data_IF_571550535694
#
_entry.id   IF_571550535694
#
_cell.length_a   1.000
_cell.length_b   1.000
_cell.length_c   1.000
_cell.angle_alpha   90.00
_cell.angle_beta   90.00
_cell.angle_gamma   90.00
#
_symmetry.space_group_name_H-M   'P 1'
#
loop_
_entity.id
_entity.type
_entity.pdbx_description
1 polymer ?
#
# COMPACT_ATOMS: atom_id res chain seq x y z
N UNK A 1 8.45 -18.41 19.42
CA UNK A 1 7.91 -17.33 18.36
C UNK A 1 8.69 -16.56 19.05
N UNK A 2 9.47 -15.18 18.53
CA UNK A 2 9.89 -14.35 19.19
C UNK A 2 8.73 -13.45 20.04
N UNK A 3 9.26 -13.13 20.63
CA UNK A 3 7.92 -12.03 21.82
C UNK A 3 8.73 -10.69 20.84
N UNK A 4 7.95 -10.11 19.86
CA UNK A 4 8.65 -9.21 19.11
C UNK A 4 8.72 -8.43 19.90
N UNK A 5 9.65 -7.06 19.81
CA UNK A 5 10.29 -6.41 20.57
C UNK A 5 9.98 -4.79 20.48
N UNK A 6 9.24 -4.67 19.35
CA UNK A 6 8.61 -3.30 19.04
C UNK A 6 7.13 -3.09 20.11
N UNK A 7 7.16 -2.05 20.36
CA UNK A 7 5.74 -1.45 21.18
C UNK A 7 4.65 -1.00 20.29
N UNK A 8 3.52 -1.81 20.88
CA UNK A 8 2.23 -1.95 19.51
C UNK A 8 2.07 -0.03 19.52
N UNK A 9 2.37 0.53 19.61
CA UNK A 9 2.19 1.98 19.49
C UNK A 9 3.27 2.55 18.17
N UNK A 10 4.10 1.70 17.68
CA UNK A 10 5.06 1.69 16.67
C UNK A 10 4.63 2.17 15.09
N UNK A 11 4.50 2.86 14.34
CA UNK A 11 4.19 3.08 13.19
C UNK A 11 4.48 3.84 12.27
N UNK A 12 4.70 3.65 10.80
CA UNK A 12 5.89 3.93 9.92
C UNK A 12 5.21 6.05 9.73
N UNK A 13 6.49 6.15 9.32
CA UNK A 13 6.60 7.59 9.05
C UNK A 13 6.84 7.94 7.77
N UNK A 14 7.26 8.99 7.33
CA UNK A 14 6.64 9.30 5.93
C UNK A 14 7.31 8.20 4.72
N UNK A 15 7.18 8.48 4.02
CA UNK A 15 7.68 7.41 3.09
C UNK A 15 8.52 8.04 1.91
N UNK A 16 9.98 8.10 1.91
CA UNK A 16 10.48 8.89 0.89
C UNK A 16 10.95 7.91 -0.47
N UNK A 17 10.95 8.74 -1.77
CA UNK A 17 10.34 7.90 -3.02
C UNK A 17 11.10 8.69 -4.04
N UNK A 18 11.74 8.71 -4.71
CA UNK A 18 12.54 9.08 -6.22
C UNK A 18 11.48 9.01 -7.18
N UNK A 19 11.29 9.98 -7.23
CA UNK A 19 10.90 10.45 -8.85
C UNK A 19 11.58 10.81 -10.04
N UNK A 20 11.66 10.68 -11.23
CA UNK A 20 12.04 11.33 -12.41
C UNK A 20 11.37 12.79 -12.52
N UNK A 21 10.81 13.19 -11.92
CA UNK A 21 9.83 14.51 -11.69
C UNK A 21 8.99 14.67 -11.23
N UNK A 22 9.10 16.09 -10.03
CA UNK A 22 8.26 16.14 -8.74
C UNK A 22 6.83 16.67 -10.03
N UNK A 23 7.67 17.72 -10.83
CA UNK A 23 5.69 18.11 -11.03
C UNK A 23 4.94 17.51 -11.98
N UNK A 24 5.14 16.07 -12.89
CA UNK A 24 4.94 15.25 -12.88
C UNK A 24 3.96 14.13 -12.28
N UNK A 25 4.44 13.94 -11.02
CA UNK A 25 4.19 13.31 -9.91
C UNK A 25 2.65 13.59 -9.37
N UNK A 26 3.21 15.27 -9.09
CA UNK A 26 2.27 16.12 -8.00
C UNK A 26 0.86 15.23 -8.58
N UNK A 27 0.70 15.76 -9.94
CA UNK A 27 -1.20 15.34 -10.62
C UNK A 27 -1.22 13.95 -9.95
N UNK A 28 -0.66 13.13 -9.64
CA UNK A 28 -1.16 12.03 -8.96
C UNK A 28 -1.50 11.70 -7.18
N UNK A 29 0.00 12.43 -7.04
CA UNK A 29 -0.39 12.25 -5.85
C UNK A 29 -0.90 13.82 -4.57
N UNK A 30 -1.01 14.89 -5.07
CA UNK A 30 -1.81 15.83 -4.42
C UNK A 30 -2.99 15.62 -5.24
N UNK A 31 -3.61 15.55 -6.98
CA UNK A 31 -5.14 15.43 -6.94
C UNK A 31 -5.60 14.14 -6.87
N UNK A 32 -4.96 13.02 -7.42
CA UNK A 32 -5.94 11.86 -7.87
C UNK A 32 -5.93 11.61 -6.48
N UNK A 33 -4.97 10.75 -5.82
CA UNK A 33 -4.73 10.24 -4.01
C UNK A 33 -5.45 11.30 -3.32
N UNK A 34 -4.86 12.51 -3.72
CA UNK A 34 -5.64 13.67 -2.47
C UNK A 34 -4.73 14.11 -1.21
N UNK A 35 -3.60 13.88 -1.52
CA UNK A 35 -2.48 14.39 -0.59
C UNK A 35 -2.78 15.65 -0.69
N UNK A 36 -2.33 17.06 0.48
CA UNK A 36 -2.13 18.00 0.76
C UNK A 36 -0.44 18.73 0.31
N UNK A 37 -0.05 19.04 -0.15
CA UNK A 37 1.36 19.87 -0.67
C UNK A 37 1.56 20.56 1.07
N UNK A 38 2.81 20.36 1.40
CA UNK A 38 3.40 20.60 2.82
C UNK A 38 4.50 21.91 2.32
N UNK A 39 5.02 21.29 1.41
CA UNK A 39 6.37 22.32 0.87
C UNK A 39 7.28 21.54 -0.54
N UNK A 40 7.93 22.20 -1.02
CA UNK A 40 8.35 22.02 -2.34
C UNK A 40 9.42 22.95 -2.65
N UNK A 41 10.54 22.78 -4.01
CA UNK A 41 11.50 22.86 -4.12
C UNK A 41 11.84 21.96 -5.11
N UNK A 42 13.01 22.30 -5.98
CA UNK A 42 13.69 21.75 -7.10
C UNK A 42 13.85 20.19 -6.77
N UNK A 43 14.10 19.89 -5.40
CA UNK A 43 14.75 18.40 -5.02
C UNK A 43 13.76 17.94 -4.29
N UNK A 44 12.93 18.53 -4.00
CA UNK A 44 11.94 17.62 -2.65
C UNK A 44 10.47 18.44 -3.01
N UNK A 45 9.75 17.67 -2.66
CA UNK A 45 8.47 17.79 -1.91
C UNK A 45 7.58 16.89 -1.37
N UNK A 46 7.53 17.66 -0.20
CA UNK A 46 6.26 16.87 1.06
C UNK A 46 5.16 16.70 0.54
N UNK A 47 4.19 15.90 1.22
CA UNK A 47 2.90 15.73 0.51
C UNK A 47 2.33 14.99 2.56
N UNK A 48 1.02 15.42 2.36
CA UNK A 48 0.47 14.84 3.56
C UNK A 48 -0.98 15.20 3.64
N UNK A 49 -1.18 14.91 5.14
CA UNK A 49 -2.65 15.24 5.35
C UNK A 49 -2.40 15.91 6.93
N UNK A 50 -3.07 17.16 7.12
CA UNK A 50 -3.27 18.12 8.20
C UNK A 50 -2.14 18.21 8.94
N UNK A 51 -1.00 18.94 7.78
CA UNK A 51 0.34 19.32 8.14
C UNK A 51 1.30 18.16 8.29
N UNK A 52 1.03 16.70 8.68
CA UNK A 52 1.88 15.82 8.92
C UNK A 52 2.17 15.05 7.76
N UNK A 53 3.35 15.00 7.60
CA UNK A 53 4.00 14.31 6.23
C UNK A 53 3.85 12.82 6.06
N UNK A 54 3.30 12.39 4.69
CA UNK A 54 3.23 11.08 4.80
C UNK A 54 3.83 10.53 3.58
N UNK A 55 4.10 11.49 2.72
CA UNK A 55 5.01 11.26 1.37
C UNK A 55 6.13 12.11 1.12
N UNK A 56 7.51 12.23 0.96
CA UNK A 56 7.98 12.86 0.71
C UNK A 56 8.74 12.24 -0.70
N UNK A 57 8.73 12.84 -1.59
CA UNK A 57 9.23 13.17 -3.12
C UNK A 57 10.64 13.24 -3.50
N UNK A 58 11.71 13.00 -3.79
CA UNK A 58 12.81 13.15 -4.79
C UNK A 58 13.62 13.13 -5.94
N UNK A 59 13.46 14.42 -6.84
CA UNK A 59 13.97 14.31 -7.76
C UNK A 59 15.21 14.03 -7.90
N UNK A 60 15.42 13.49 -9.59
CA UNK A 60 16.45 13.19 -9.93
C UNK A 60 16.58 11.64 -10.35
N UNK A 61 15.60 11.10 -10.44
CA UNK A 61 16.11 9.39 -11.04
C UNK A 61 16.12 10.14 -12.76
N UNK A 62 17.12 8.91 -13.36
CA UNK A 62 17.37 8.88 -14.29
C UNK A 62 16.26 8.09 -15.04
N UNK A 63 15.46 7.23 -14.92
CA UNK A 63 14.83 6.21 -15.68
C UNK A 63 13.21 5.91 -14.70
N UNK A 64 12.11 5.95 -15.51
CA UNK A 64 11.20 5.73 -13.91
C UNK A 64 11.49 3.64 -13.33
N UNK A 65 11.00 3.03 -12.50
CA UNK A 65 10.84 1.70 -11.59
C UNK A 65 10.23 1.19 -12.70
N UNK A 66 11.30 -0.06 -13.18
CA UNK A 66 10.74 -1.31 -13.98
C UNK A 66 9.76 -1.57 -12.99
N UNK A 67 8.67 -2.35 -13.68
CA UNK A 67 7.66 -3.47 -13.14
C UNK A 67 7.97 -4.48 -12.29
N UNK A 68 9.51 -5.11 -12.90
CA UNK A 68 9.77 -6.25 -12.68
C UNK A 68 11.34 -5.90 -11.62
N UNK A 69 11.37 -4.67 -11.38
CA UNK A 69 12.89 -4.04 -10.41
C UNK A 69 12.24 -4.66 -8.48
N UNK A 70 13.26 -5.31 -8.29
CA UNK A 70 13.19 -5.69 -6.76
C UNK A 70 13.15 -4.64 -5.99
N UNK A 71 12.24 -3.25 -5.41
CA UNK A 71 12.09 -2.57 -5.29
C UNK A 71 10.64 -2.35 -4.63
N UNK A 72 9.99 -0.97 -4.17
CA UNK A 72 8.69 -0.24 -4.26
C UNK A 72 7.69 -1.56 -5.21
N UNK A 73 6.93 -2.16 -4.07
CA UNK A 73 5.67 -2.66 -4.86
C UNK A 73 4.91 -1.76 -4.80
N UNK A 74 4.30 -1.32 -3.50
CA UNK A 74 3.58 0.12 -3.26
C UNK A 74 3.94 0.35 -2.05
N UNK A 75 3.28 1.55 -1.73
CA UNK A 75 3.02 2.36 -0.40
C UNK A 75 1.91 2.37 -0.58
N UNK A 76 1.52 1.69 1.11
CA UNK A 76 -0.36 2.00 1.63
C UNK A 76 -0.63 2.88 2.27
N UNK A 77 -1.47 4.58 1.96
CA UNK A 77 -2.16 5.42 2.39
C UNK A 77 -3.46 4.74 2.72
N UNK A 78 -3.63 4.71 4.27
CA UNK A 78 -4.84 3.75 4.75
C UNK A 78 -5.87 4.98 4.97
N UNK A 79 -7.15 4.71 4.68
CA UNK A 79 -8.30 5.68 5.80
C UNK A 79 -8.78 4.88 6.52
N UNK A 80 -9.71 5.64 7.31
CA UNK A 80 -10.38 5.31 8.58
C UNK A 80 -11.94 4.59 8.30
N UNK A 81 -12.21 5.48 7.20
CA UNK A 81 -13.64 4.83 6.62
C UNK A 81 -13.84 4.67 5.66
N UNK A 82 -14.39 3.69 5.29
CA UNK A 82 -15.16 3.01 3.94
C UNK A 82 -15.77 4.21 3.34
N UNK A 83 -16.43 5.30 3.84
CA UNK A 83 -16.78 6.52 3.03
C UNK A 83 -15.51 7.40 1.66
N UNK A 84 -14.16 7.44 3.57
CA UNK A 84 -12.90 7.91 2.41
C UNK A 84 -12.77 7.20 1.75
N UNK A 85 -12.75 5.85 1.94
CA UNK A 85 -12.19 5.05 0.33
C UNK A 85 -13.14 5.37 -1.02
N UNK A 86 -14.52 5.77 -0.46
CA UNK A 86 -15.45 6.02 -1.83
C UNK A 86 -15.13 7.14 -2.34
N UNK A 87 -14.94 8.37 -1.26
CA UNK A 87 -14.22 9.78 -2.27
C UNK A 87 -12.62 9.44 -2.52
N UNK A 88 -11.94 8.91 -1.83
CA UNK A 88 -10.47 8.05 -2.86
C UNK A 88 -10.97 7.72 -4.43
N UNK A 89 -11.60 6.42 -4.59
CA UNK A 89 -12.09 5.99 -5.35
C UNK A 89 -12.79 7.07 -7.11
N UNK A 90 -13.93 7.87 -6.34
CA UNK A 90 -14.46 8.71 -6.96
C UNK A 90 -13.37 10.00 -7.68
N UNK A 91 -12.03 10.17 -6.97
CA UNK A 91 -10.81 11.20 -7.38
C UNK A 91 -10.43 10.00 -8.31
N UNK A 92 -9.95 9.32 -8.41
CA UNK A 92 -9.53 8.05 -9.09
C UNK A 92 -9.89 8.13 -10.42
N UNK A 93 -11.69 7.92 -10.51
CA UNK A 93 -12.55 7.28 -11.68
C UNK A 93 -12.21 9.54 -12.33
N UNK A 94 -12.41 10.02 -11.71
CA UNK A 94 -12.32 11.68 -12.45
C UNK A 94 -10.85 12.29 -13.11
N UNK A 95 -10.15 11.62 -12.12
CA UNK A 95 -8.39 11.76 -12.57
C UNK A 95 -8.05 11.44 -14.10
N UNK A 96 -9.00 10.56 -14.49
CA UNK A 96 -8.87 9.75 -15.84
C UNK A 96 -7.43 8.67 -15.45
N UNK A 97 -6.72 8.71 -14.68
CA UNK A 97 -5.81 7.62 -14.61
C UNK A 97 -6.63 6.17 -14.77
N UNK A 98 -5.29 5.65 -14.90
CA UNK A 98 -6.11 3.91 -14.50
C UNK A 98 -5.52 3.48 -13.35
N UNK A 99 -6.73 2.62 -12.57
CA UNK A 99 -6.42 2.47 -11.81
C UNK A 99 -7.10 0.92 -11.43
N UNK A 100 -6.63 -0.10 -10.43
CA UNK A 100 -7.52 -1.31 -9.93
C UNK A 100 -7.85 -1.37 -8.97
N UNK A 101 -9.07 -1.81 -8.31
CA UNK A 101 -9.80 -1.76 -7.02
C UNK A 101 -9.91 -3.32 -6.71
N UNK A 102 -9.34 -3.82 -6.26
CA UNK A 102 -9.71 -5.05 -5.01
C UNK A 102 -10.00 -5.18 -3.53
N UNK A 103 -10.99 -6.93 -3.46
CA UNK A 103 -11.30 -6.58 -2.25
C UNK A 103 -10.65 -7.84 -1.83
N UNK A 104 -9.55 -7.59 -0.82
CA UNK A 104 -8.78 -8.54 0.24
C UNK A 104 -9.38 -9.27 1.31
N UNK A 105 -10.87 -8.97 0.92
CA UNK A 105 -11.31 -9.67 2.72
C UNK A 105 -11.56 -8.96 3.75
N UNK A 106 -9.90 -8.57 4.19
CA UNK A 106 -9.65 -8.32 5.43
C UNK A 106 -8.94 -6.37 4.79
N UNK A 107 -9.23 -6.32 3.52
CA UNK A 107 -9.25 -4.68 3.60
C UNK A 107 -9.91 -4.64 2.03
N UNK A 108 -10.26 -3.18 1.89
CA UNK A 108 -10.62 -3.27 0.28
C UNK A 108 -9.58 -1.64 0.01
N UNK A 109 -9.35 -2.10 -1.17
CA UNK A 109 -7.61 -1.46 -1.44
C UNK A 109 -8.18 -1.00 -2.93
N UNK A 110 -7.61 1.01 -3.23
CA UNK A 110 -7.49 1.14 -4.63
C UNK A 110 -5.89 1.40 -5.06
N UNK A 111 -5.81 0.81 -6.08
CA UNK A 111 -3.98 0.83 -6.54
C UNK A 111 -4.49 1.61 -8.29
N UNK A 112 -3.07 2.72 -8.04
CA UNK A 112 -2.89 3.51 -8.78
C UNK A 112 -0.77 3.83 -8.99
N UNK A 113 -0.58 4.26 -10.03
CA UNK A 113 1.10 4.43 -9.80
C UNK A 113 1.21 5.88 -10.52
N UNK A 114 2.68 6.44 -9.86
CA UNK A 114 2.90 7.63 -10.46
C UNK A 114 3.36 7.45 -11.98
N UNK A 115 3.36 8.84 -12.42
CA UNK A 115 4.51 8.51 -13.73
C UNK A 115 6.28 7.69 -13.77
N UNK A 116 6.45 7.82 -12.35
CA UNK A 116 7.80 7.28 -12.01
C UNK A 116 7.70 5.70 -11.98
N UNK A 117 6.69 5.33 -12.09
CA UNK A 117 6.05 3.45 -11.20
C UNK A 117 6.18 3.18 -10.06
N UNK A 118 6.13 4.29 -8.97
CA UNK A 118 5.94 4.23 -7.99
C UNK A 118 4.19 3.44 -7.50
N UNK A 119 4.46 2.66 -7.00
CA UNK A 119 3.28 1.81 -6.99
C UNK A 119 2.35 2.81 -5.37
N UNK A 120 1.07 3.11 -5.16
CA UNK A 120 0.23 3.87 -4.56
C UNK A 120 -0.85 2.90 -4.51
N UNK A 121 -1.08 2.43 -2.99
CA UNK A 121 -2.06 1.95 -2.36
C UNK A 121 -3.07 3.08 -1.67
N UNK A 122 -4.21 3.17 -1.52
CA UNK A 122 -4.99 3.32 -1.01
C UNK A 122 -6.12 2.60 -0.19
N UNK A 123 -6.17 2.10 1.36
CA UNK A 123 -6.59 0.94 1.81
C UNK A 123 -7.88 1.37 2.81
N UNK A 124 -8.21 0.51 3.06
CA UNK A 124 -9.22 0.52 3.64
C UNK A 124 -9.16 -0.71 4.82
N UNK A 125 -8.74 -0.84 5.75
CA UNK A 125 -9.16 -2.67 6.94
C UNK A 125 -10.21 -2.18 7.28
N UNK A 126 -10.68 -4.20 6.87
CA UNK A 126 -11.74 -4.44 7.20
C UNK A 126 -11.38 -6.05 7.71
N UNK A 127 -10.95 -6.00 8.78
CA UNK A 127 -10.42 -7.01 9.16
C UNK A 127 -11.37 -7.86 10.21
N UNK A 128 -12.01 -7.10 10.32
CA UNK A 128 -13.77 -7.92 11.54
C UNK A 128 -14.80 -8.29 10.34
N UNK A 129 -14.54 -8.96 9.24
CA UNK A 129 -14.97 -9.81 7.91
C UNK A 129 -14.71 -11.10 7.88
N UNK A 130 -12.96 -10.55 8.60
CA UNK A 130 -12.40 -12.35 8.43
C UNK A 130 -12.94 -13.21 9.61
N UNK A 131 -13.59 -14.77 8.85
CA UNK A 131 -13.88 -16.08 10.46
C UNK A 131 -12.73 -16.58 10.23
N UNK A 132 -11.52 -16.65 9.09
CA UNK A 132 -10.42 -17.71 9.32
C UNK A 132 -9.81 -18.15 8.25
N UNK A 133 -8.97 -18.97 7.99
CA UNK A 133 -8.33 -19.08 6.57
C UNK A 133 -8.76 -20.70 6.76
N UNK A 134 -8.97 -20.93 5.37
CA UNK A 134 -8.30 -22.61 5.64
C UNK A 134 -7.01 -22.65 3.88
N UNK A 135 -5.87 -23.77 4.06
CA UNK A 135 -4.94 -23.71 3.45
C UNK A 135 -5.55 -25.55 2.64
N UNK A 136 -5.53 -24.72 1.16
CA UNK A 136 -6.27 -25.77 0.42
C UNK A 136 -4.55 -27.04 0.18
N UNK A 137 -5.17 -28.83 -0.24
CA UNK A 137 -3.99 -29.76 -0.46
C UNK A 137 -2.58 -29.16 -1.18
N UNK A 138 -3.16 -27.74 -2.14
CA UNK A 138 -2.02 -27.55 -3.06
C UNK A 138 -1.17 -26.21 -2.58
N UNK A 139 -1.44 -26.12 -1.17
CA UNK A 139 -0.89 -25.01 -0.33
C UNK A 139 -1.92 -23.75 -0.87
N UNK A 140 -2.98 -23.25 -1.46
CA UNK A 140 -3.71 -22.10 -1.71
C UNK A 140 -4.29 -21.64 -0.57
N UNK A 141 -4.58 -20.45 0.29
CA UNK A 141 -5.02 -19.96 1.31
C UNK A 141 -6.16 -19.55 0.70
N UNK A 142 -7.47 -20.20 1.35
CA UNK A 142 -8.65 -19.76 1.26
C UNK A 142 -9.04 -18.73 2.66
N UNK A 143 -9.64 -17.21 2.33
CA UNK A 143 -10.31 -16.46 3.21
C UNK A 143 -11.43 -17.34 3.56
N UNK A 144 -12.01 -16.92 5.29
CA UNK A 144 -13.21 -17.73 5.34
C UNK A 144 -14.16 -16.04 5.98
N UNK A 145 -15.30 -15.93 5.42
CA UNK A 145 -16.09 -14.43 5.47
C UNK A 145 -16.99 -15.04 6.88
N UNK A 146 -16.93 -14.03 7.35
CA UNK A 146 -18.00 -13.95 9.12
C UNK A 146 -19.24 -14.18 7.93
N UNK A 147 -19.40 -14.05 6.73
CA UNK A 147 -21.14 -14.37 5.99
C UNK A 147 -21.42 -15.75 5.62
N UNK A 148 -19.85 -16.27 5.89
CA UNK A 148 -19.82 -18.04 5.31
C UNK A 148 -19.48 -18.19 3.98
N UNK A 149 -18.91 -17.29 3.14
CA UNK A 149 -18.44 -17.00 2.02
C UNK A 149 -16.75 -17.33 2.47
N UNK A 150 -16.50 -17.46 0.85
CA UNK A 150 -15.05 -18.07 0.78
C UNK A 150 -14.35 -17.29 -0.26
N UNK A 151 -13.24 -16.77 0.06
CA UNK A 151 -12.40 -15.13 -0.53
C UNK A 151 -10.94 -15.86 -0.92
N UNK A 152 -10.45 -15.67 -2.38
CA UNK A 152 -9.07 -15.73 -2.76
C UNK A 152 -8.05 -14.65 -2.22
N UNK A 153 -9.01 -13.60 -1.71
CA UNK A 153 -8.38 -12.19 -1.45
C UNK A 153 -7.60 -11.58 -2.42
N UNK A 154 -8.25 -11.74 -3.95
CA UNK A 154 -7.93 -11.15 -4.80
C UNK A 154 -9.16 -10.96 -5.67
N UNK A 155 -10.44 -10.78 -4.99
CA UNK A 155 -11.72 -10.45 -6.29
C UNK A 155 -11.75 -8.93 -6.59
N UNK A 156 -12.68 -8.61 -7.28
CA UNK A 156 -12.59 -7.39 -7.60
C UNK A 156 -13.37 -6.32 -6.66
N UNK A 157 -13.44 -5.29 -6.40
CA UNK A 157 -13.58 -4.53 -5.66
C UNK A 157 -15.06 -3.74 -6.04
N UNK A 158 -16.57 -4.18 -5.45
CA UNK A 158 -17.95 -3.67 -5.91
C UNK A 158 -17.78 -2.17 -5.64
N UNK A 159 -17.36 -1.60 -6.83
CA UNK A 159 -17.27 0.16 -6.98
C UNK A 159 -18.29 0.82 -6.66
N UNK A 160 -19.37 0.12 -7.73
CA UNK A 160 -20.95 0.50 -7.22
C UNK A 160 -21.50 0.49 -5.86
N UNK A 161 -21.09 -0.28 -5.12
CA UNK A 161 -21.75 -0.45 -3.57
C UNK A 161 -21.04 0.19 -2.50
N UNK A 162 -19.10 0.51 -3.32
CA UNK A 162 -18.53 1.27 -2.05
C UNK A 162 -19.15 2.70 -2.80
N UNK A 163 -19.09 3.59 -3.57
CA UNK A 163 -19.40 4.13 -4.17
C UNK A 163 -21.25 4.69 -3.72
N UNK A 164 -22.04 3.94 -3.38
CA UNK A 164 -22.90 4.19 -2.05
C UNK A 164 -22.64 4.51 -0.67
N UNK A 165 -21.58 4.36 -0.25
CA UNK A 165 -20.75 5.16 1.18
C UNK A 165 -20.99 6.86 0.97
N UNK A 166 -20.71 7.22 -0.14
CA UNK A 166 -20.49 8.66 -0.33
C UNK A 166 -22.45 9.66 0.04
N UNK A 167 -22.89 8.39 -0.54
CA UNK A 167 -24.96 9.08 0.38
C UNK A 167 -24.80 10.41 -0.47
N UNK A 168 -26.32 11.17 -0.59
CA UNK A 168 -26.48 11.86 -1.67
C UNK A 168 -26.09 12.93 -2.06
N UNK A 169 -24.79 13.80 -1.22
CA UNK A 169 -24.29 14.75 -0.92
C UNK A 169 -23.84 15.14 -2.68
N UNK A 170 -23.54 14.10 -3.44
CA UNK A 170 -22.83 14.33 -4.63
C UNK A 170 -21.18 14.97 -4.35
N UNK A 171 -21.01 15.30 -3.40
CA UNK A 171 -19.28 16.39 -3.08
C UNK A 171 -18.39 14.85 -2.88
N UNK A 172 -17.37 15.59 -3.73
CA UNK A 172 -16.19 14.30 -3.79
C UNK A 172 -15.26 15.03 -2.55
N UNK A 173 -15.05 14.89 -1.94
CA UNK A 173 -13.77 15.21 -1.04
C UNK A 173 -12.63 15.28 -1.96
N UNK A 174 -11.61 16.85 -2.21
CA UNK A 174 -10.64 16.86 -2.72
C UNK A 174 -9.47 16.41 -2.02
N UNK A 175 -9.56 16.07 -1.31
CA UNK A 175 -8.10 15.60 -0.11
C UNK A 175 -8.82 14.44 0.60
N UNK A 176 -7.97 13.29 0.90
CA UNK A 176 -7.73 12.52 2.12
C UNK A 176 -7.65 12.94 3.50
N UNK A 177 -8.43 12.19 4.53
CA UNK A 177 -8.72 13.07 5.71
C UNK A 177 -7.66 13.05 6.46
N UNK A 178 -8.07 13.97 7.42
CA UNK A 178 -7.35 14.18 8.53
C UNK A 178 -6.64 13.44 9.46
N UNK A 179 -6.80 11.56 9.36
CA UNK A 179 -6.37 10.78 10.15
C UNK A 179 -5.75 9.93 9.21
N UNK A 180 -5.58 10.14 7.91
CA UNK A 180 -5.10 9.16 6.92
C UNK A 180 -3.65 9.29 7.63
N UNK A 181 -3.46 7.63 7.06
CA UNK A 181 -1.87 7.62 7.57
C UNK A 181 -0.93 6.16 7.03
N UNK A 182 0.11 6.01 7.15
CA UNK A 182 0.90 5.08 6.45
C UNK A 182 0.80 3.77 7.27
N UNK A 183 -0.02 2.72 6.34
CA UNK A 183 -0.43 1.67 6.99
C UNK A 183 0.77 0.79 6.86
N UNK A 184 0.76 0.29 5.60
CA UNK A 184 2.20 -0.46 5.37
C UNK A 184 2.97 0.00 3.72
N UNK A 185 4.05 -1.19 3.72
CA UNK A 185 4.56 -1.13 2.36
C UNK A 185 5.01 -2.18 1.61
N UNK A 186 4.95 -2.56 0.52
CA UNK A 186 5.34 -4.07 0.01
C UNK A 186 6.29 -3.46 -1.28
N UNK A 187 6.99 -4.53 -0.89
CA UNK A 187 8.41 -4.54 -1.73
C UNK A 187 8.56 -5.77 -2.87
N UNK A 188 9.15 -5.79 -3.69
CA UNK A 188 9.50 -7.05 -4.43
C UNK A 188 10.53 -7.73 -4.21
N UNK A 189 10.83 -8.95 -3.53
CA UNK A 189 12.02 -9.40 -3.06
C UNK A 189 11.77 -10.93 -3.89
N UNK A 190 13.54 -11.60 -4.67
CA UNK A 190 13.76 -12.75 -5.05
C UNK A 190 13.61 -13.99 -3.53
N UNK A 191 14.61 -13.38 -2.59
CA UNK A 191 14.51 -14.03 -1.28
C UNK A 191 14.26 -13.36 0.43
N UNK A 192 13.15 -13.11 0.30
CA UNK A 192 12.51 -12.37 1.28
C UNK A 192 13.04 -13.16 2.64
N UNK A 193 13.57 -14.13 3.05
CA UNK A 193 13.75 -14.96 4.27
C UNK A 193 14.86 -13.63 4.74
N UNK A 194 16.10 -13.43 3.95
CA UNK A 194 16.96 -12.63 4.67
C UNK A 194 16.84 -11.36 4.90
N UNK A 195 15.59 -10.89 4.59
CA UNK A 195 14.83 -9.35 4.77
C UNK A 195 14.51 -9.36 5.90
N UNK A 196 13.75 -10.42 6.11
CA UNK A 196 12.31 -11.19 7.32
C UNK A 196 13.48 -10.94 8.51
N UNK A 197 14.52 -11.65 8.36
CA UNK A 197 15.30 -11.80 9.33
C UNK A 197 15.90 -10.50 9.71
N UNK A 198 16.37 -9.51 9.53
CA UNK A 198 16.72 -8.39 9.27
C UNK A 198 15.66 -7.67 10.35
N UNK A 199 14.29 -7.55 9.59
CA UNK A 199 13.19 -7.31 10.56
C UNK A 199 12.84 -7.30 11.82
N UNK A 200 12.41 -8.54 11.84
CA UNK A 200 11.96 -9.80 12.73
C UNK A 200 13.24 -9.76 13.87
N UNK A 201 14.61 -10.21 13.86
CA UNK A 201 15.56 -10.63 14.66
C UNK A 201 16.37 -9.47 15.04
N UNK A 202 16.42 -8.42 14.37
CA UNK A 202 17.12 -7.25 14.10
C UNK A 202 16.36 -5.93 14.70
N UNK A 203 15.22 -5.87 14.32
CA UNK A 203 14.23 -4.46 14.50
C UNK A 203 13.75 -4.78 15.47
N UNK A 204 12.71 -5.99 16.17
CA UNK A 204 11.86 -6.92 16.60
C UNK A 204 10.75 -6.62 16.22
N UNK A 205 10.29 -6.80 14.94
CA UNK A 205 8.85 -7.15 14.43
C UNK A 205 8.33 -8.25 14.64
N UNK A 206 6.98 -8.28 14.52
CA UNK A 206 6.61 -9.67 14.50
C UNK A 206 5.99 -10.29 13.54
N UNK A 207 6.63 -11.30 13.42
CA UNK A 207 6.39 -12.05 11.90
C UNK A 207 4.71 -12.18 11.27
N UNK A 208 4.33 -12.16 10.66
CA UNK A 208 2.83 -12.38 10.20
C UNK A 208 2.10 -13.95 9.37
N UNK A 209 2.79 -13.57 8.19
CA UNK A 209 2.25 -14.45 6.81
C UNK A 209 3.70 -14.15 6.56
N UNK A 210 4.17 -15.96 6.35
CA UNK A 210 5.63 -16.32 6.01
C UNK A 210 5.13 -17.51 5.31
N UNK A 211 4.67 -17.51 4.04
CA UNK A 211 5.13 -18.37 2.93
C UNK A 211 4.60 -18.30 1.64
N UNK A 212 5.88 -19.70 0.70
CA UNK A 212 6.24 -18.76 -0.49
C UNK A 212 4.77 -19.34 -0.72
N UNK A 213 3.65 -20.33 -0.73
CA UNK A 213 3.08 -20.58 -1.80
C UNK A 213 1.96 -19.64 -2.04
N UNK A 214 1.59 -19.01 -1.03
CA UNK A 214 0.81 -17.19 -1.00
C UNK A 214 1.97 -16.54 -1.19
N UNK A 215 3.14 -16.58 -1.93
CA UNK A 215 4.10 -15.21 -2.22
C UNK A 215 3.92 -14.26 -1.55
N UNK A 216 3.95 -14.13 -0.24
CA UNK A 216 3.68 -13.25 0.80
C UNK A 216 4.73 -13.40 1.99
N UNK A 217 5.65 -12.55 2.29
CA UNK A 217 6.24 -12.46 3.90
C UNK A 217 6.00 -10.97 4.39
N UNK A 218 5.67 -11.28 5.56
CA UNK A 218 5.19 -9.66 6.38
C UNK A 218 5.63 -9.60 7.76
N UNK A 219 5.48 -8.86 8.04
CA UNK A 219 5.50 -8.47 9.56
C UNK A 219 4.88 -7.13 10.12
N UNK A 220 4.98 -6.59 11.25
CA UNK A 220 4.11 -5.85 12.01
C UNK A 220 4.31 -6.03 13.74
N UNK A 221 3.00 -5.31 14.25
CA UNK A 221 3.42 -4.89 15.69
C UNK A 221 2.12 -6.29 16.65
N UNK A 222 1.89 -6.17 17.34
CA UNK A 222 0.88 -6.62 17.69
C UNK A 222 -0.91 -5.86 17.62
N UNK A 223 -0.48 -4.11 17.07
CA UNK A 223 -1.76 -3.65 16.96
C UNK A 223 -2.02 -3.98 15.18
N UNK A 224 -1.00 -3.66 14.45
CA UNK A 224 -1.04 -3.76 13.11
C UNK A 224 -0.01 -4.85 12.92
N UNK A 225 -0.60 -5.89 12.27
CA UNK A 225 0.69 -7.15 11.89
C UNK A 225 0.89 -7.21 10.41
N UNK A 226 0.93 -5.99 9.63
CA UNK A 226 1.32 -5.82 8.44
C UNK A 226 1.48 -4.61 8.76
N UNK A 227 3.02 -4.46 8.25
CA UNK A 227 3.58 -2.96 8.01
C UNK A 227 4.42 -3.30 7.11
N UNK A 228 5.45 -4.45 7.00
CA UNK A 228 6.71 -4.36 5.87
C UNK A 228 6.34 -5.84 5.56
N UNK A 229 5.90 -5.95 4.27
CA UNK A 229 5.70 -6.53 3.16
C UNK A 229 6.57 -7.03 1.90
N UNK A 230 6.82 -8.59 1.26
CA UNK A 230 7.75 -8.51 0.35
C UNK A 230 6.72 -9.70 -0.32
N UNK A 231 6.86 -9.22 -1.34
CA UNK A 231 6.05 -9.90 -2.09
C UNK A 231 6.96 -11.01 -3.36
N UNK A 232 6.18 -12.09 -3.63
CA UNK A 232 7.60 -12.76 -4.36
C UNK A 232 6.61 -13.93 -5.61
N UNK A 233 5.67 -13.21 -6.03
CA UNK A 233 4.73 -14.00 -6.54
C UNK A 233 5.55 -13.99 -8.06
N UNK A 234 6.31 -13.06 -8.90
CA UNK A 234 6.96 -13.12 -9.93
C UNK A 234 8.29 -13.30 -9.70
N UNK A 235 9.05 -13.77 -8.46
CA UNK A 235 10.36 -13.76 -8.27
C UNK A 235 11.20 -14.31 -8.98
N UNK A 236 11.11 -15.17 -10.32
CA UNK A 236 12.03 -15.70 -11.14
C UNK A 236 12.65 -14.32 -12.48
N UNK A 237 11.36 -13.64 -12.29
CA UNK A 237 11.33 -12.42 -13.55
C UNK A 237 11.96 -10.95 -12.71
N UNK A 238 12.12 -11.32 -11.15
CA UNK A 238 12.52 -9.78 -10.86
C UNK A 238 13.99 -9.04 -11.01
N UNK A 239 14.43 -8.15 -11.70
CA UNK A 239 15.34 -8.04 -11.86
C UNK A 239 16.43 -6.69 -10.78
N UNK A 240 16.91 -6.86 -10.68
CA UNK A 240 17.81 -5.39 -9.96
C UNK A 240 16.81 -4.17 -10.97
N UNK A 241 17.00 -3.03 -9.84
CA UNK A 241 16.69 -1.47 -10.22
C UNK A 241 17.83 -1.36 -11.44
N UNK A 242 17.55 -0.73 -12.49
CA UNK A 242 18.77 -0.18 -13.29
C UNK A 242 19.03 1.32 -12.30
N UNK A 243 20.63 1.53 -12.53
CA UNK A 243 21.06 2.59 -12.09
C UNK A 243 20.56 4.08 -11.99
N UNK A 244 20.27 4.59 -11.19
CA UNK A 244 19.36 6.02 -10.92
C UNK A 244 17.88 5.82 -11.51
N UNK A 245 17.76 4.67 -11.18
CA UNK A 245 15.68 4.11 -11.42
C UNK A 245 14.97 5.29 -10.04
N UNK A 246 13.82 5.60 -10.08
CA UNK A 246 12.86 5.50 -9.11
C UNK A 246 12.60 4.10 -8.25
N UNK A 247 12.13 4.93 -7.08
CA UNK A 247 11.66 3.96 -6.32
C UNK A 247 11.77 4.54 -4.63
N UNK A 248 12.24 3.08 -3.70
CA UNK A 248 12.55 3.68 -2.60
C UNK A 248 13.81 4.65 -2.84
N UNK A 249 13.74 5.69 -1.86
CA UNK A 249 14.81 6.75 -1.70
C UNK A 249 15.87 6.00 -0.59
#
# INVERSE_FOLDING_TARGET
>A
MSEGLLAGATHLGPVHLRVVNIAAALPVWRDAVGLSLLGEDDAVAGLGVDGKALIVLHEGAAVALPQKARDLFHVAIHVTTRRDLAHAAARLKASGLRYSAQDHLVSESLYVSDPSGNGIEICFDTPERLAGREETTDGRVLLLATDGSTHSGLEPLDLANLSRSLGDSGRIEPRLPADAFIGHIHMRARSPETLMAFYVDVLGFRPHIQSRTFGLFDCGTDRRRHMVAFNIWTRDELTEPPPGAAGLE
#
